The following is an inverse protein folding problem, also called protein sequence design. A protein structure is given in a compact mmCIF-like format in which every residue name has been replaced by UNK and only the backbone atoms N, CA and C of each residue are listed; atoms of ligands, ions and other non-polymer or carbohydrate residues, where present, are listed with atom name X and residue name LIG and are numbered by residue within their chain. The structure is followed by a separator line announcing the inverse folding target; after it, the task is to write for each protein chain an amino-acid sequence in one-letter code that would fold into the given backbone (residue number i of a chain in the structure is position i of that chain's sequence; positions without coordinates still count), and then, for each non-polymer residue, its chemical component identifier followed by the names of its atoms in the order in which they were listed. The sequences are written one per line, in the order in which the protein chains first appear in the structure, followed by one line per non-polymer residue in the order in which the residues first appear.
data_IF_709803876796
#
_entry.id   IF_709803876796
#
_cell.length_a   1.000
_cell.length_b   1.000
_cell.length_c   1.000
_cell.angle_alpha   90.00
_cell.angle_beta   90.00
_cell.angle_gamma   90.00
#
_symmetry.space_group_name_H-M   'P 1'
#
loop_
_entity.id
_entity.type
_entity.pdbx_description
1 polymer ?
#
# COMPACT_ATOMS: atom_id res chain seq x y z
N UNK A 1 19.83 -12.41 47.99
CA UNK A 1 18.85 -11.00 47.84
C UNK A 1 20.29 -10.79 46.51
N UNK A 2 20.89 -10.40 46.49
CA UNK A 2 22.29 -10.20 45.95
C UNK A 2 23.36 -11.28 46.07
N UNK A 3 24.26 -10.68 44.92
CA UNK A 3 25.22 -11.77 44.54
C UNK A 3 26.35 -10.62 44.01
N UNK A 4 27.64 -10.52 44.46
CA UNK A 4 29.05 -9.92 44.14
C UNK A 4 30.08 -11.52 43.93
N UNK A 5 29.94 -11.61 42.29
CA UNK A 5 31.01 -12.60 42.07
C UNK A 5 32.48 -11.96 41.80
N UNK A 6 33.73 -12.85 42.80
CA UNK A 6 34.70 -11.86 42.84
C UNK A 6 35.73 -11.84 41.47
N UNK A 7 36.78 -10.71 41.66
CA UNK A 7 37.66 -10.46 40.21
C UNK A 7 38.22 -12.26 40.30
N UNK A 8 38.90 -12.13 39.07
CA UNK A 8 39.65 -13.38 38.97
C UNK A 8 38.80 -15.14 39.27
N UNK A 9 37.70 -14.75 39.20
CA UNK A 9 36.38 -15.88 38.65
C UNK A 9 36.28 -16.12 36.95
N UNK A 10 37.12 -17.10 36.28
CA UNK A 10 37.33 -17.25 35.23
C UNK A 10 35.63 -18.16 34.47
N UNK A 11 35.41 -18.80 35.04
CA UNK A 11 33.98 -19.66 34.77
C UNK A 11 33.12 -19.49 36.18
N UNK A 12 31.96 -19.48 35.05
CA UNK A 12 30.54 -19.95 36.20
C UNK A 12 29.67 -20.69 35.40
N UNK A 13 30.15 -21.87 36.29
CA UNK A 13 29.20 -23.20 35.42
C UNK A 13 27.33 -23.29 34.89
N UNK A 14 27.53 -24.17 34.53
CA UNK A 14 25.73 -23.95 33.88
C UNK A 14 24.75 -24.11 35.01
N UNK A 15 24.17 -23.63 34.48
CA UNK A 15 22.86 -23.34 35.48
C UNK A 15 23.00 -22.66 36.98
N UNK A 16 24.06 -21.81 37.42
CA UNK A 16 25.21 -22.02 38.52
C UNK A 16 23.45 -20.96 39.26
N UNK A 17 23.04 -20.06 38.37
CA UNK A 17 22.02 -19.11 39.43
C UNK A 17 20.43 -19.11 38.85
N UNK A 18 20.64 -20.68 37.90
CA UNK A 18 18.95 -20.77 37.59
C UNK A 18 17.84 -20.69 38.91
N UNK A 19 16.60 -20.39 38.67
CA UNK A 19 15.68 -20.56 39.58
C UNK A 19 15.80 -19.56 40.56
N UNK A 20 16.86 -18.78 41.24
CA UNK A 20 17.57 -18.06 42.08
C UNK A 20 16.78 -17.37 42.35
N UNK A 21 16.93 -16.59 43.53
CA UNK A 21 15.91 -15.51 44.05
C UNK A 21 16.65 -14.25 44.29
N UNK A 22 17.51 -14.00 43.30
CA UNK A 22 18.65 -12.79 43.11
C UNK A 22 17.57 -11.74 42.79
N UNK A 23 18.10 -10.32 43.19
CA UNK A 23 17.59 -9.49 42.73
C UNK A 23 18.78 -8.06 42.28
N UNK A 24 19.48 -8.48 42.36
CA UNK A 24 21.12 -8.13 41.74
C UNK A 24 22.04 -8.91 41.38
N UNK A 25 23.12 -9.08 40.54
CA UNK A 25 24.40 -9.42 40.64
C UNK A 25 25.02 -8.33 40.16
N UNK A 26 26.38 -8.98 39.84
CA UNK A 26 27.83 -8.24 39.18
C UNK A 26 28.29 -9.49 38.66
N UNK A 27 28.89 -9.57 37.11
CA UNK A 27 29.84 -10.02 36.74
C UNK A 27 31.19 -9.70 36.67
N UNK A 28 32.29 -10.59 37.23
CA UNK A 28 34.13 -9.84 37.27
C UNK A 28 34.03 -9.63 35.50
N UNK A 29 35.11 -8.95 35.62
CA UNK A 29 35.74 -8.64 33.85
C UNK A 29 36.50 -9.93 33.18
N UNK A 30 36.83 -10.93 34.19
CA UNK A 30 37.21 -12.15 33.77
C UNK A 30 36.47 -12.79 33.33
N UNK A 31 35.04 -13.11 33.11
CA UNK A 31 34.29 -14.09 32.59
C UNK A 31 34.12 -13.82 31.46
N UNK A 32 34.45 -14.50 30.79
CA UNK A 32 34.08 -14.54 28.68
C UNK A 32 33.29 -15.27 28.46
N UNK A 33 32.74 -16.50 28.79
CA UNK A 33 31.45 -17.08 28.38
C UNK A 33 30.80 -17.13 29.85
N UNK A 34 29.36 -16.92 29.28
CA UNK A 34 28.27 -17.08 29.86
C UNK A 34 27.76 -18.53 29.41
N UNK A 35 27.94 -19.01 30.43
CA UNK A 35 27.21 -20.96 29.88
C UNK A 35 25.58 -20.73 30.11
N UNK A 36 25.16 -21.87 29.48
CA UNK A 36 23.41 -22.19 29.64
C UNK A 36 22.89 -21.98 30.99
N UNK A 37 21.76 -21.44 30.49
CA UNK A 37 20.73 -20.91 31.55
C UNK A 37 21.37 -20.09 33.03
N UNK A 38 22.37 -20.01 33.24
CA UNK A 38 23.19 -19.18 33.75
C UNK A 38 21.90 -18.51 34.98
N UNK A 39 21.22 -17.94 34.67
CA UNK A 39 20.14 -16.91 35.40
C UNK A 39 18.87 -17.57 35.23
N UNK A 40 19.05 -18.05 34.36
CA UNK A 40 16.98 -18.96 33.51
C UNK A 40 16.28 -18.97 35.07
N UNK A 41 15.04 -18.42 34.70
CA UNK A 41 14.04 -18.48 35.43
C UNK A 41 14.08 -17.54 37.19
N UNK A 42 15.26 -16.69 37.19
CA UNK A 42 15.66 -15.63 38.25
C UNK A 42 14.55 -14.65 38.55
N UNK A 43 13.46 -14.66 38.57
CA UNK A 43 12.19 -13.87 38.59
C UNK A 43 12.67 -12.62 39.39
N UNK A 44 13.71 -12.53 40.46
CA UNK A 44 13.79 -11.78 41.63
C UNK A 44 14.63 -10.65 40.61
N UNK A 45 14.84 -10.80 39.62
CA UNK A 45 15.81 -9.49 38.84
C UNK A 45 14.71 -9.48 37.79
N UNK A 46 13.47 -9.45 37.63
CA UNK A 46 12.03 -8.62 37.20
C UNK A 46 12.83 -7.12 37.39
N UNK A 47 12.65 -6.83 36.16
CA UNK A 47 12.93 -5.09 35.67
C UNK A 47 14.33 -4.46 36.35
N UNK A 48 15.34 -5.32 36.59
CA UNK A 48 16.63 -5.16 36.84
C UNK A 48 17.57 -4.79 35.51
N UNK A 49 17.86 -3.54 35.45
CA UNK A 49 18.69 -2.75 34.34
C UNK A 49 19.79 -4.23 34.41
N UNK A 50 20.56 -4.21 32.91
CA UNK A 50 21.58 -5.05 32.61
C UNK A 50 22.68 -4.65 31.37
N UNK A 51 23.41 -4.47 31.46
CA UNK A 51 24.42 -4.28 30.27
C UNK A 51 25.36 -5.22 30.13
N UNK A 52 25.46 -5.80 28.62
CA UNK A 52 26.16 -6.82 28.35
C UNK A 52 27.60 -6.71 28.71
N UNK A 53 28.97 -7.41 28.87
CA UNK A 53 30.31 -7.04 29.35
C UNK A 53 30.56 -7.05 27.53
N UNK A 54 30.88 -6.39 27.03
CA UNK A 54 31.45 -6.14 25.57
C UNK A 54 33.28 -6.86 25.47
N UNK A 55 33.69 -7.85 26.31
CA UNK A 55 34.50 -8.58 26.05
C UNK A 55 34.00 -9.89 26.04
N UNK A 56 33.19 -11.03 26.14
CA UNK A 56 32.23 -11.94 25.89
C UNK A 56 32.51 -12.40 24.69
N UNK A 57 32.67 -13.85 24.55
CA UNK A 57 32.67 -14.04 23.18
C UNK A 57 31.92 -15.54 23.57
N UNK A 58 31.27 -15.45 24.06
CA UNK A 58 29.91 -16.90 24.12
C UNK A 58 28.51 -16.55 24.80
N UNK A 59 27.24 -16.45 24.15
CA UNK A 59 26.06 -16.47 25.34
C UNK A 59 25.65 -17.90 25.41
N UNK A 60 25.62 -18.37 26.37
CA UNK A 60 25.02 -19.81 25.92
C UNK A 60 23.49 -19.47 26.37
N UNK A 61 22.81 -21.10 25.86
CA UNK A 61 20.98 -21.02 25.58
C UNK A 61 20.40 -20.37 26.94
N UNK A 62 19.20 -20.01 26.77
CA UNK A 62 18.53 -19.76 28.08
C UNK A 62 19.42 -19.09 28.97
N UNK A 63 20.18 -18.18 28.55
CA UNK A 63 21.10 -17.36 29.54
C UNK A 63 20.15 -16.45 30.54
N UNK A 64 19.59 -15.96 30.13
CA UNK A 64 18.61 -14.70 30.65
C UNK A 64 16.69 -15.09 30.56
N UNK A 65 16.97 -15.95 30.27
CA UNK A 65 14.88 -16.90 30.05
C UNK A 65 14.57 -16.61 31.32
N UNK A 66 13.40 -15.75 31.08
CA UNK A 66 12.07 -15.37 32.17
C UNK A 66 12.80 -15.16 33.45
N UNK A 67 14.06 -14.25 32.97
CA UNK A 67 14.31 -12.98 34.19
C UNK A 67 13.86 -12.31 34.19
N UNK A 68 12.93 -11.52 33.27
CA UNK A 68 12.78 -10.62 33.51
C UNK A 68 13.09 -9.07 33.42
N UNK A 69 14.64 -9.33 33.18
CA UNK A 69 15.60 -8.44 32.79
C UNK A 69 15.74 -7.45 32.07
N UNK A 70 15.82 -6.25 32.03
CA UNK A 70 16.01 -4.97 31.12
C UNK A 70 17.13 -4.62 30.70
N UNK A 71 17.27 -4.61 28.97
CA UNK A 71 18.12 -4.11 28.53
C UNK A 71 17.99 -2.76 27.64
N UNK A 72 19.16 -1.76 28.12
CA UNK A 72 18.57 -0.74 26.99
C UNK A 72 19.66 -0.77 25.60
N UNK A 73 20.76 -1.69 25.65
CA UNK A 73 21.43 -1.63 24.52
C UNK A 73 22.07 -3.14 24.49
N UNK A 74 21.48 -4.18 23.97
CA UNK A 74 22.55 -5.18 23.39
C UNK A 74 22.56 -5.24 22.32
N UNK A 75 24.13 -4.89 22.17
CA UNK A 75 24.92 -4.70 21.03
C UNK A 75 26.11 -6.17 21.15
N UNK A 76 25.88 -6.52 20.10
CA UNK A 76 26.75 -8.31 20.03
C UNK A 76 28.10 -7.63 19.12
N UNK A 77 29.17 -7.95 19.89
CA UNK A 77 30.73 -7.11 19.74
C UNK A 77 31.08 -8.53 18.65
N UNK A 78 31.83 -8.21 18.20
CA UNK A 78 32.98 -9.04 16.95
C UNK A 78 33.02 -10.48 17.94
N UNK A 79 33.64 -10.07 18.90
CA UNK A 79 34.00 -11.34 19.96
C UNK A 79 33.30 -12.73 19.99
N UNK A 80 31.60 -12.09 19.60
CA UNK A 80 30.96 -13.09 19.94
C UNK A 80 30.79 -14.09 18.75
N UNK A 81 31.40 -15.02 19.17
CA UNK A 81 30.88 -16.35 18.12
C UNK A 81 29.80 -16.67 17.93
N UNK A 82 29.08 -17.17 19.01
CA UNK A 82 27.63 -17.45 19.10
C UNK A 82 27.02 -17.12 20.06
N UNK A 83 25.68 -16.46 20.06
CA UNK A 83 24.32 -16.33 20.75
C UNK A 83 23.53 -17.62 20.82
N UNK A 84 23.05 -18.07 22.44
CA UNK A 84 22.57 -19.22 22.18
C UNK A 84 21.07 -18.82 21.47
N UNK A 85 20.54 -20.62 21.72
CA UNK A 85 18.84 -20.08 21.51
C UNK A 85 18.46 -19.84 22.84
N UNK A 86 17.20 -19.01 22.79
CA UNK A 86 15.85 -18.31 23.97
C UNK A 86 17.20 -17.50 24.97
N UNK A 87 18.10 -17.48 24.26
CA UNK A 87 19.42 -16.47 25.47
C UNK A 87 18.53 -15.13 26.30
N UNK A 88 18.01 -14.31 25.68
CA UNK A 88 16.79 -13.58 26.04
C UNK A 88 15.80 -13.56 26.33
N UNK A 89 15.27 -14.62 26.12
CA UNK A 89 13.35 -15.30 26.15
C UNK A 89 12.79 -14.42 27.56
N UNK A 90 11.64 -14.08 27.58
CA UNK A 90 11.06 -13.52 28.62
C UNK A 90 11.48 -12.00 29.15
N UNK A 91 12.56 -11.46 28.31
CA UNK A 91 13.44 -10.35 28.77
C UNK A 91 12.70 -9.08 27.86
N UNK A 92 13.15 -7.68 28.01
CA UNK A 92 12.50 -6.22 27.22
C UNK A 92 13.69 -6.01 27.03
N UNK A 93 14.28 -5.48 25.75
CA UNK A 93 15.39 -5.05 25.33
C UNK A 93 14.52 -3.86 24.44
N UNK A 94 15.26 -2.74 24.82
CA UNK A 94 15.28 -1.14 24.01
C UNK A 94 15.75 -1.41 22.63
N UNK A 95 17.30 -1.52 22.33
CA UNK A 95 17.61 -1.54 21.19
C UNK A 95 18.95 -2.68 21.16
N UNK A 96 18.23 -4.11 20.25
CA UNK A 96 19.15 -4.89 20.01
C UNK A 96 20.17 -4.93 18.32
N UNK A 97 21.24 -4.45 18.74
CA UNK A 97 22.33 -4.14 17.52
C UNK A 97 23.08 -5.82 17.03
N UNK A 98 22.60 -6.25 15.76
CA UNK A 98 23.70 -7.22 15.23
C UNK A 98 23.83 -6.80 14.20
N UNK A 99 25.06 -6.48 13.78
CA UNK A 99 25.89 -6.03 13.13
C UNK A 99 26.83 -7.13 12.31
N UNK A 100 27.40 -7.74 12.57
CA UNK A 100 28.39 -9.36 12.21
C UNK A 100 27.66 -10.05 11.75
N UNK A 101 28.51 -10.49 10.65
CA UNK A 101 27.81 -11.99 9.87
C UNK A 101 28.22 -13.14 10.77
N UNK A 102 29.30 -12.89 11.85
CA UNK A 102 30.13 -14.33 11.74
C UNK A 102 29.42 -14.80 13.13
N UNK A 103 28.55 -14.12 14.01
CA UNK A 103 27.96 -14.70 14.82
C UNK A 103 26.89 -15.39 14.52
N UNK A 104 26.79 -16.89 14.92
CA UNK A 104 26.09 -18.07 14.49
C UNK A 104 25.28 -18.34 15.79
N UNK A 105 24.24 -18.02 15.78
CA UNK A 105 22.67 -18.17 16.35
C UNK A 105 22.68 -19.84 16.70
N UNK A 106 23.06 -20.65 17.74
CA UNK A 106 23.04 -21.76 17.85
C UNK A 106 21.78 -22.84 18.45
N UNK A 107 21.40 -23.30 17.94
CA UNK A 107 20.57 -24.42 18.32
C UNK A 107 20.92 -25.82 18.74
N UNK A 108 20.72 -25.34 20.42
CA UNK A 108 21.12 -27.19 21.29
C UNK A 108 19.80 -28.14 20.83
N UNK A 109 19.29 -29.16 20.56
CA UNK A 109 19.20 -30.13 20.35
C UNK A 109 18.45 -30.56 19.05
N UNK A 110 19.21 -30.99 18.55
CA UNK A 110 19.20 -32.42 17.30
C UNK A 110 17.77 -33.46 17.46
N UNK A 111 16.58 -33.41 18.15
CA UNK A 111 15.81 -33.96 18.80
C UNK A 111 14.75 -33.37 19.17
N UNK A 112 13.61 -32.98 18.17
CA UNK A 112 12.74 -33.16 17.50
C UNK A 112 12.26 -31.20 18.02
N UNK A 113 11.24 -30.84 16.91
CA UNK A 113 10.89 -29.57 16.78
C UNK A 113 11.06 -28.27 17.76
N UNK A 114 12.21 -28.16 18.31
CA UNK A 114 13.11 -26.45 19.35
C UNK A 114 13.78 -25.81 17.96
N UNK A 115 12.64 -25.36 17.05
CA UNK A 115 12.83 -23.82 16.22
C UNK A 115 13.33 -23.19 17.30
N UNK A 116 14.73 -22.29 17.67
CA UNK A 116 15.04 -21.91 18.50
C UNK A 116 15.76 -20.57 17.76
N UNK A 117 15.61 -19.11 17.94
CA UNK A 117 16.59 -18.26 17.46
C UNK A 117 17.08 -17.32 18.39
N UNK A 118 17.81 -16.23 17.45
CA UNK A 118 18.36 -15.34 19.05
C UNK A 118 17.47 -14.45 19.34
N UNK A 119 16.30 -14.36 19.23
CA UNK A 119 15.94 -13.06 20.04
C UNK A 119 14.52 -14.23 20.09
N UNK A 120 14.34 -15.43 20.38
CA UNK A 120 13.37 -16.26 20.26
C UNK A 120 12.16 -15.65 21.94
N UNK A 121 11.21 -15.74 21.84
CA UNK A 121 10.09 -15.09 22.74
C UNK A 121 11.28 -13.89 23.75
N UNK A 122 11.55 -13.11 23.01
CA UNK A 122 11.78 -11.31 23.70
C UNK A 122 11.14 -10.69 22.68
N UNK A 123 10.93 -9.38 24.01
CA UNK A 123 10.13 -8.52 23.40
C UNK A 123 11.68 -7.35 22.84
N UNK A 124 11.55 -6.84 21.79
CA UNK A 124 12.17 -5.91 21.47
C UNK A 124 11.64 -3.82 20.93
N UNK A 125 11.92 -3.46 21.21
CA UNK A 125 11.95 -2.14 20.74
C UNK A 125 12.24 -2.05 19.41
N UNK A 126 13.43 -2.28 19.02
CA UNK A 126 14.62 -1.75 17.92
C UNK A 126 15.22 -3.15 17.43
N UNK A 127 15.24 -3.02 16.53
CA UNK A 127 16.52 -4.57 15.84
C UNK A 127 16.92 -3.56 15.31
N UNK A 128 18.18 -3.82 14.74
CA UNK A 128 19.17 -2.77 13.93
C UNK A 128 19.94 -3.78 13.74
N UNK A 129 19.90 -4.29 12.21
CA UNK A 129 20.26 -5.14 11.63
C UNK A 129 21.70 -4.17 9.96
N UNK A 130 21.53 -2.82 10.23
CA UNK A 130 22.30 -2.28 8.90
C UNK A 130 23.51 -2.73 8.89
N UNK A 131 24.50 -2.99 9.79
CA UNK A 131 25.89 -3.87 9.48
C UNK A 131 25.21 -5.71 8.61
N UNK A 132 24.18 -5.74 8.11
CA UNK A 132 24.48 -7.57 7.87
C UNK A 132 24.06 -7.50 6.55
N UNK A 133 24.36 -8.76 6.13
CA UNK A 133 24.76 -9.20 4.77
C UNK A 133 23.49 -10.31 4.57
N UNK A 134 23.43 -10.75 5.66
CA UNK A 134 22.63 -12.53 5.99
C UNK A 134 21.75 -12.38 6.97
N UNK A 135 20.16 -12.09 7.14
CA UNK A 135 19.47 -12.64 8.36
C UNK A 135 19.51 -14.00 8.75
N UNK A 136 20.13 -14.34 9.97
CA UNK A 136 19.78 -15.98 10.15
C UNK A 136 18.29 -16.41 10.14
N UNK A 137 18.86 -17.65 10.22
CA UNK A 137 17.71 -18.80 10.43
C UNK A 137 16.58 -18.74 11.69
N UNK A 138 15.78 -18.23 11.96
CA UNK A 138 14.82 -18.42 12.85
C UNK A 138 15.01 -16.90 14.27
N UNK A 139 15.43 -16.19 13.42
CA UNK A 139 16.30 -15.21 14.27
C UNK A 139 15.16 -14.09 14.77
N UNK A 140 13.66 -13.91 14.28
CA UNK A 140 12.80 -13.92 15.57
C UNK A 140 11.76 -14.47 15.47
N UNK A 141 12.00 -15.89 15.85
CA UNK A 141 10.95 -17.07 16.21
C UNK A 141 10.44 -16.65 17.58
N UNK A 142 9.24 -15.88 17.20
CA UNK A 142 8.04 -15.93 18.61
C UNK A 142 8.52 -15.04 19.27
N UNK A 143 9.63 -13.66 18.67
CA UNK A 143 10.12 -12.22 19.12
C UNK A 143 8.88 -11.02 19.02
N UNK A 144 8.68 -10.88 19.59
CA UNK A 144 7.86 -9.32 19.71
C UNK A 144 8.74 -7.85 19.62
N UNK A 145 8.82 -7.46 17.93
CA UNK A 145 9.24 -6.62 17.05
C UNK A 145 8.92 -4.99 17.30
N UNK A 146 8.97 -4.00 17.71
CA UNK A 146 8.53 -2.73 16.96
C UNK A 146 9.05 -2.33 15.68
N UNK A 147 9.91 -2.28 15.59
CA UNK A 147 10.89 -1.20 14.67
C UNK A 147 11.97 -2.39 14.30
N UNK A 148 12.22 -2.83 13.13
CA UNK A 148 13.39 -3.11 12.42
C UNK A 148 13.90 -2.25 11.36
N UNK A 149 15.31 -2.09 11.46
CA UNK A 149 16.12 -1.39 10.11
C UNK A 149 16.84 -2.21 10.08
N UNK A 150 16.95 -2.57 8.48
CA UNK A 150 17.39 -3.03 7.79
C UNK A 150 18.77 -2.31 6.98
N UNK A 151 19.88 -3.15 6.27
CA UNK A 151 21.00 -2.26 5.75
C UNK A 151 20.81 -2.22 4.70
N UNK A 152 21.10 -1.55 4.04
CA UNK A 152 21.71 -1.81 2.40
C UNK A 152 22.23 -2.87 1.57
N UNK A 153 22.95 -3.56 2.43
CA UNK A 153 23.96 -4.46 1.88
C UNK A 153 22.96 -6.22 2.33
N UNK A 154 21.83 -6.15 2.89
CA UNK A 154 20.96 -7.38 3.43
C UNK A 154 20.29 -7.84 1.81
N UNK A 155 21.22 -9.17 1.89
CA UNK A 155 20.68 -9.88 0.93
C UNK A 155 20.56 -11.66 0.75
N UNK A 156 20.27 -11.63 2.44
CA UNK A 156 19.62 -13.08 2.33
C UNK A 156 18.92 -13.15 3.83
N UNK A 157 17.57 -13.79 3.84
CA UNK A 157 16.46 -13.68 4.64
C UNK A 157 16.83 -15.60 4.88
N UNK A 158 16.66 -15.80 6.30
CA UNK A 158 17.32 -17.16 6.44
C UNK A 158 15.98 -18.01 6.78
N UNK A 159 15.75 -19.14 6.80
CA UNK A 159 14.75 -20.18 7.45
C UNK A 159 13.69 -19.79 8.50
N UNK A 160 12.81 -20.06 8.05
CA UNK A 160 11.77 -19.05 9.15
C UNK A 160 12.52 -18.18 10.19
N UNK A 161 13.04 -17.19 9.41
CA UNK A 161 13.25 -15.65 10.11
C UNK A 161 12.43 -15.24 11.02
N UNK A 162 10.64 -14.95 10.31
CA UNK A 162 10.07 -14.43 11.19
C UNK A 162 8.71 -15.15 11.49
N UNK A 163 8.94 -16.62 11.85
CA UNK A 163 8.16 -17.35 12.04
C UNK A 163 7.57 -17.43 13.48
N UNK A 164 6.47 -17.22 13.66
CA UNK A 164 5.46 -17.32 15.31
C UNK A 164 5.58 -16.32 15.65
N UNK A 165 6.37 -15.06 14.83
CA UNK A 165 7.17 -13.52 15.79
C UNK A 165 5.35 -12.81 15.59
N UNK A 166 5.95 -12.35 16.53
CA UNK A 166 4.40 -11.11 17.15
C UNK A 166 4.78 -9.63 16.29
N UNK A 167 5.56 -10.35 15.69
CA UNK A 167 5.64 -8.24 14.50
C UNK A 167 4.41 -8.59 13.48
N UNK A 168 4.04 -6.61 13.80
CA UNK A 168 3.31 -6.49 13.29
C UNK A 168 2.87 -6.82 11.64
N UNK A 169 4.18 -5.93 11.10
CA UNK A 169 4.42 -5.93 9.57
C UNK A 169 5.72 -6.21 9.15
N UNK A 170 5.84 -7.03 8.51
CA UNK A 170 7.14 -7.17 7.50
C UNK A 170 7.29 -6.74 6.20
N UNK A 171 8.26 -5.83 6.01
CA UNK A 171 8.91 -5.60 4.63
C UNK A 171 10.42 -5.86 4.56
N UNK A 172 10.63 -6.03 3.95
CA UNK A 172 12.26 -6.50 3.14
C UNK A 172 12.79 -5.21 2.15
N UNK A 173 13.83 -4.82 2.54
CA UNK A 173 14.58 -4.22 1.33
C UNK A 173 14.86 -4.67 0.01
N UNK A 174 14.64 -4.01 -0.82
CA UNK A 174 15.09 -4.83 -2.28
C UNK A 174 16.69 -5.32 -2.68
N UNK A 175 17.27 -4.86 -1.98
CA UNK A 175 18.44 -5.85 -1.70
C UNK A 175 18.48 -7.31 -1.30
N UNK A 176 17.45 -7.71 -0.49
CA UNK A 176 17.35 -8.89 -0.78
C UNK A 176 16.87 -9.68 -1.68
N UNK A 177 17.90 -10.52 -1.74
CA UNK A 177 17.71 -11.59 -3.26
C UNK A 177 17.52 -13.03 -2.73
N UNK A 178 17.65 -13.15 -1.84
CA UNK A 178 17.16 -14.92 -1.52
C UNK A 178 16.37 -15.09 -0.28
N UNK A 179 15.59 -15.79 0.23
CA UNK A 179 14.50 -16.15 1.27
C UNK A 179 14.24 -17.44 1.49
N UNK A 180 14.71 -18.13 2.75
CA UNK A 180 14.69 -19.32 3.29
C UNK A 180 12.84 -19.31 3.29
N UNK A 181 12.57 -21.14 3.46
CA UNK A 181 11.30 -21.75 3.78
C UNK A 181 11.33 -21.38 4.76
N UNK A 182 9.54 -21.83 4.85
CA UNK A 182 8.98 -21.18 5.94
C UNK A 182 8.85 -19.82 7.07
N UNK A 183 9.72 -18.82 6.37
CA UNK A 183 9.97 -17.79 6.62
C UNK A 183 8.85 -17.25 7.51
N UNK A 184 8.00 -16.91 6.90
CA UNK A 184 6.43 -16.87 7.80
C UNK A 184 5.54 -17.78 8.30
N UNK A 185 6.20 -19.19 8.54
CA UNK A 185 5.33 -20.22 8.94
C UNK A 185 4.48 -19.75 11.10
N UNK A 186 3.07 -19.25 10.93
CA UNK A 186 2.68 -18.97 12.02
C UNK A 186 2.55 -17.81 12.12
N UNK A 187 3.38 -17.19 11.46
CA UNK A 187 3.28 -15.53 11.79
C UNK A 187 2.27 -14.85 11.81
N UNK A 188 2.48 -14.06 13.58
CA UNK A 188 1.38 -13.53 13.82
C UNK A 188 0.76 -11.64 13.31
N UNK A 189 1.86 -11.38 12.50
CA UNK A 189 1.64 -9.85 12.08
C UNK A 189 0.33 -9.93 10.85
N UNK A 190 0.03 -8.94 10.64
CA UNK A 190 -1.37 -8.87 9.83
C UNK A 190 -0.89 -8.61 8.37
N UNK A 191 0.38 -8.08 7.76
CA UNK A 191 1.09 -8.07 6.63
C UNK A 191 2.25 -8.09 6.62
N UNK A 192 2.32 -8.84 5.27
CA UNK A 192 3.94 -8.80 4.76
C UNK A 192 3.85 -8.36 3.50
N UNK A 193 4.70 -7.56 3.17
CA UNK A 193 4.93 -6.70 1.99
C UNK A 193 6.37 -7.03 1.54
N UNK A 194 6.77 -8.00 0.43
CA UNK A 194 8.16 -8.43 0.04
C UNK A 194 7.96 -7.86 -1.85
N UNK A 195 7.09 -7.01 -1.98
CA UNK A 195 6.85 -6.82 -3.35
C UNK A 195 7.87 -5.93 -3.67
N UNK A 196 9.14 -5.69 -3.17
CA UNK A 196 10.18 -4.87 -3.47
C UNK A 196 11.71 -6.02 -3.67
N UNK A 197 11.65 -6.99 -3.44
CA UNK A 197 12.81 -7.70 -3.39
C UNK A 197 12.47 -8.40 -5.25
N UNK A 198 13.78 -8.93 -5.03
CA UNK A 198 13.98 -9.50 -6.93
C UNK A 198 13.62 -10.95 -6.45
N UNK A 199 13.11 -11.89 -6.14
CA UNK A 199 13.05 -13.32 -5.60
C UNK A 199 11.74 -13.16 -7.04
N UNK A 200 13.23 -14.78 -7.69
CA UNK A 200 12.68 -15.69 -8.89
C UNK A 200 11.91 -17.13 -8.61
N UNK A 201 12.07 -17.36 -7.49
CA UNK A 201 11.35 -18.63 -6.45
C UNK A 201 11.29 -18.44 -5.21
N UNK A 202 10.16 -18.70 -4.93
CA UNK A 202 9.90 -19.92 -3.51
C UNK A 202 10.57 -20.97 -3.06
N UNK A 203 11.86 -20.78 -2.41
CA UNK A 203 11.93 -22.51 -2.16
C UNK A 203 11.70 -22.99 -0.63
N UNK A 204 10.70 -23.84 -1.08
CA UNK A 204 10.41 -24.91 0.24
C UNK A 204 11.13 -25.61 0.93
N UNK A 205 11.58 -25.09 1.95
CA UNK A 205 12.55 -25.99 2.38
C UNK A 205 11.91 -27.56 3.53
N UNK A 206 10.55 -28.13 3.69
CA UNK A 206 9.87 -28.39 4.39
C UNK A 206 8.66 -27.94 4.71
N UNK A 207 8.52 -26.71 5.14
CA UNK A 207 7.39 -25.86 6.06
C UNK A 207 7.14 -24.79 5.23
N UNK A 208 5.72 -24.85 4.89
CA UNK A 208 4.57 -23.68 4.00
C UNK A 208 5.36 -22.34 4.68
N UNK A 209 5.43 -21.64 3.23
CA UNK A 209 5.72 -19.76 3.36
C UNK A 209 4.72 -19.35 4.58
N UNK A 210 3.65 -19.57 4.63
CA UNK A 210 2.72 -19.02 5.36
C UNK A 210 1.77 -19.62 6.38
N UNK A 211 1.75 -21.00 6.54
CA UNK A 211 0.91 -21.75 7.11
C UNK A 211 0.85 -21.32 8.31
N UNK A 212 -0.30 -21.41 8.80
CA UNK A 212 -1.29 -20.91 10.55
C UNK A 212 -0.99 -19.63 10.27
N UNK A 213 -0.74 -18.88 9.30
CA UNK A 213 -0.28 -17.56 9.78
C UNK A 213 -1.77 -16.60 9.98
N UNK A 214 -1.26 -15.37 10.79
CA UNK A 214 -2.74 -14.42 11.47
C UNK A 214 -2.55 -13.38 9.69
N UNK A 215 -2.00 -13.26 8.74
CA UNK A 215 -1.83 -12.72 7.84
C UNK A 215 -2.51 -12.48 7.02
N UNK A 216 -2.94 -10.57 6.89
CA UNK A 216 -4.46 -10.27 5.80
C UNK A 216 -4.21 -10.03 4.75
N UNK A 217 -2.87 -9.41 4.43
CA UNK A 217 -2.65 -8.74 3.49
C UNK A 217 -0.84 -9.69 3.26
N UNK A 218 -0.74 -9.36 1.91
CA UNK A 218 0.23 -10.27 1.07
C UNK A 218 0.74 -9.42 -0.27
N UNK A 219 1.73 -9.12 -0.27
CA UNK A 219 2.15 -8.40 -1.59
C UNK A 219 3.85 -9.20 -1.80
N UNK A 220 3.46 -9.58 -3.39
CA UNK A 220 4.28 -10.91 -3.73
C UNK A 220 5.17 -9.69 -5.34
N UNK A 221 6.38 -9.87 -4.99
CA UNK A 221 7.44 -9.23 -6.24
C UNK A 221 7.04 -9.82 -7.28
N UNK A 222 7.35 -8.37 -8.33
CA UNK A 222 6.66 -8.85 -9.88
C UNK A 222 7.67 -9.54 -10.34
N UNK A 223 8.94 -10.17 -10.44
CA UNK A 223 9.70 -10.81 -10.07
C UNK A 223 9.36 -12.62 -10.46
N UNK A 224 8.45 -12.93 -9.62
CA UNK A 224 8.44 -14.48 -9.51
C UNK A 224 8.18 -15.08 -10.03
N UNK A 225 8.44 -15.81 -10.93
CA UNK A 225 8.56 -17.01 -11.71
C UNK A 225 7.17 -17.74 -11.60
N UNK A 226 7.10 -18.66 -10.20
CA UNK A 226 6.70 -19.19 -9.77
C UNK A 226 6.79 -19.67 -8.24
N UNK A 227 5.53 -19.69 -8.18
CA UNK A 227 5.13 -20.47 -6.55
C UNK A 227 4.72 -21.95 -6.46
N UNK A 228 5.78 -22.22 -5.12
CA UNK A 228 5.32 -23.73 -5.05
C UNK A 228 4.42 -24.41 -4.58
N UNK A 229 3.68 -25.34 -4.77
CA UNK A 229 2.49 -25.95 -3.91
C UNK A 229 2.79 -25.64 -2.52
N UNK A 230 1.83 -25.40 -1.90
CA UNK A 230 1.14 -25.07 -0.53
C UNK A 230 2.09 -24.12 0.12
N UNK A 231 2.22 -22.56 -1.02
CA UNK A 231 2.71 -21.76 -0.26
C UNK A 231 1.90 -20.92 0.57
N UNK A 232 0.83 -20.68 0.21
CA UNK A 232 -0.12 -20.08 1.49
C UNK A 232 -1.40 -21.08 1.90
N UNK A 233 -0.90 -22.46 2.24
CA UNK A 233 -1.58 -23.47 2.92
C UNK A 233 -1.91 -23.20 4.09
N UNK A 234 -2.76 -23.23 4.83
CA UNK A 234 -3.49 -23.10 5.94
C UNK A 234 -2.81 -21.50 6.11
N UNK A 235 -4.06 -20.52 5.31
CA UNK A 235 -3.54 -19.49 5.71
C UNK A 235 -5.24 -18.69 5.80
N UNK A 236 -5.96 -19.15 6.26
CA UNK A 236 -7.69 -18.69 6.07
C UNK A 236 -7.80 -17.10 6.30
N UNK A 237 -7.05 -16.29 6.94
CA UNK A 237 -6.83 -15.01 7.50
C UNK A 237 -6.89 -14.52 5.75
N UNK A 238 -6.40 -14.45 5.30
CA UNK A 238 -5.75 -13.65 3.95
C UNK A 238 -7.11 -12.93 3.66
N UNK A 239 -7.40 -11.85 2.86
CA UNK A 239 -8.56 -10.74 2.46
C UNK A 239 -7.70 -9.97 1.57
N UNK A 240 -6.31 -9.88 1.60
CA UNK A 240 -5.89 -8.95 0.11
C UNK A 240 -4.79 -9.79 -0.09
N UNK A 241 -4.45 -10.28 -1.75
CA UNK A 241 -3.29 -10.41 -2.21
C UNK A 241 -2.62 -9.73 -3.48
N UNK A 242 -1.85 -9.19 -3.16
CA UNK A 242 -1.05 -8.05 -3.65
C UNK A 242 -0.09 -8.74 -4.99
N UNK A 243 -0.16 -9.08 -6.23
CA UNK A 243 0.78 -10.02 -7.07
C UNK A 243 1.71 -9.19 -7.79
N UNK A 244 3.12 -8.92 -7.78
CA UNK A 244 3.63 -7.91 -9.08
C UNK A 244 3.74 -8.02 -10.57
N UNK A 245 3.22 -9.18 -10.80
CA UNK A 245 3.55 -10.15 -12.19
C UNK A 245 2.25 -9.57 -12.86
N UNK A 246 2.45 -8.83 -13.84
CA UNK A 246 1.64 -8.27 -15.14
C UNK A 246 0.97 -9.82 -15.78
N UNK A 247 1.83 -10.42 -16.23
CA UNK A 247 1.57 -11.81 -16.41
C UNK A 247 1.74 -12.96 -15.07
N UNK A 248 0.59 -13.63 -14.86
CA UNK A 248 0.17 -14.21 -13.66
C UNK A 248 1.42 -15.48 -13.68
N UNK A 249 1.76 -15.42 -12.82
CA UNK A 249 2.93 -15.76 -12.36
C UNK A 249 2.29 -17.78 -12.16
N UNK A 250 3.33 -18.57 -12.21
CA UNK A 250 2.47 -19.91 -12.33
C UNK A 250 2.97 -20.42 -10.81
N UNK A 251 1.48 -20.70 -10.05
CA UNK A 251 1.26 -21.52 -8.86
C UNK A 251 1.20 -23.03 -9.20
N UNK A 252 2.21 -23.60 -8.89
CA UNK A 252 2.51 -24.97 -8.79
C UNK A 252 0.95 -25.79 -7.82
N UNK A 253 0.88 -26.75 -8.00
CA UNK A 253 -0.34 -27.71 -7.28
C UNK A 253 -1.64 -27.43 -7.71
N UNK A 254 -2.91 -27.64 -7.08
CA UNK A 254 -4.44 -27.49 -7.11
C UNK A 254 -4.61 -26.47 -6.19
N UNK A 255 -5.90 -25.37 -6.13
CA UNK A 255 -6.54 -25.13 -5.53
C UNK A 255 -6.27 -24.88 -4.07
N UNK A 256 -6.68 -26.29 -3.45
CA UNK A 256 -6.98 -26.39 -1.67
C UNK A 256 -5.41 -27.29 -1.56
N UNK A 257 -4.41 -27.24 -2.54
CA UNK A 257 -2.96 -27.42 -1.88
C UNK A 257 -2.42 -25.50 -1.66
N UNK A 258 -2.97 -25.12 -2.00
CA UNK A 258 -2.32 -24.08 -1.80
C UNK A 258 -3.10 -22.55 -0.93
N UNK A 259 -4.41 -22.73 -0.86
CA UNK A 259 -5.78 -22.07 -0.24
C UNK A 259 -6.29 -22.23 0.18
N UNK A 260 -7.34 -22.30 1.48
CA UNK A 260 -8.78 -22.46 2.06
C UNK A 260 -9.61 -22.61 0.85
N UNK A 261 -10.90 -23.57 1.15
CA UNK A 261 -11.92 -22.90 0.27
C UNK A 261 -12.43 -21.87 -0.12
N UNK A 262 -12.95 -21.32 1.53
CA UNK A 262 -13.43 -19.73 1.07
C UNK A 262 -12.94 -18.59 1.07
N UNK A 263 -11.26 -18.93 1.05
CA UNK A 263 -10.67 -17.99 0.30
C UNK A 263 -11.01 -17.08 -1.08
N UNK A 264 -11.69 -17.77 -2.04
CA UNK A 264 -12.35 -17.58 -3.53
C UNK A 264 -13.30 -16.56 -3.11
N UNK A 265 -14.26 -16.46 -2.30
CA UNK A 265 -15.03 -15.17 -1.99
C UNK A 265 -14.33 -13.99 -0.85
N UNK A 266 -13.59 -14.28 -0.60
CA UNK A 266 -13.64 -13.56 1.03
C UNK A 266 -12.36 -12.75 0.58
N UNK A 267 -11.04 -13.23 -0.32
CA UNK A 267 -10.20 -12.21 -0.33
C UNK A 267 -10.48 -11.82 -1.61
N UNK A 268 -9.73 -10.54 -1.95
CA UNK A 268 -9.39 -10.17 -3.04
C UNK A 268 -8.08 -10.18 -3.41
N UNK A 269 -7.85 -10.27 -4.60
CA UNK A 269 -6.59 -10.86 -5.46
C UNK A 269 -6.37 -9.34 -6.53
N UNK A 270 -4.93 -8.46 -5.89
CA UNK A 270 -5.12 -7.40 -6.44
C UNK A 270 -3.58 -8.05 -7.63
N UNK A 271 -4.40 -7.16 -8.77
CA UNK A 271 -3.13 -7.43 -9.75
C UNK A 271 -2.33 -6.21 -10.70
N UNK A 272 -1.84 -6.46 -11.23
CA UNK A 272 -1.38 -4.49 -11.83
C UNK A 272 -2.58 -4.69 -13.01
N UNK A 273 -2.57 -3.43 -12.61
CA UNK A 273 -4.29 -2.66 -13.44
C UNK A 273 -3.62 -2.90 -15.20
N UNK A 274 -4.54 -3.34 -15.75
CA UNK A 274 -4.20 -4.11 -17.11
C UNK A 274 -4.04 -5.61 -16.79
N UNK A 275 -3.93 -6.23 -15.90
CA UNK A 275 -3.41 -7.89 -16.30
C UNK A 275 -4.79 -8.69 -15.98
N UNK A 276 -6.15 -7.96 -15.14
CA UNK A 276 -7.32 -8.90 -14.75
C UNK A 276 -7.68 -9.72 -15.56
N UNK A 277 -7.91 -9.71 -16.90
CA UNK A 277 -8.29 -10.67 -17.77
C UNK A 277 -7.81 -12.04 -17.87
N UNK A 278 -5.73 -11.73 -17.69
CA UNK A 278 -4.92 -12.38 -17.87
C UNK A 278 -4.86 -13.68 -16.67
N UNK A 279 -5.58 -13.04 -15.24
CA UNK A 279 -5.42 -13.56 -14.15
C UNK A 279 -6.98 -14.08 -14.04
N UNK A 280 -8.28 -13.64 -14.27
CA UNK A 280 -9.49 -14.40 -14.80
C UNK A 280 -9.38 -15.89 -15.73
N UNK A 281 -7.99 -16.18 -17.05
CA UNK A 281 -8.27 -16.87 -17.30
C UNK A 281 -6.86 -18.07 -16.80
N UNK A 282 -6.44 -17.85 -15.97
CA UNK A 282 -5.15 -18.38 -15.46
C UNK A 282 -5.30 -19.19 -14.02
N UNK A 283 -4.38 -20.53 -14.25
CA UNK A 283 -5.10 -21.64 -13.55
C UNK A 283 -5.25 -21.20 -12.19
N UNK A 284 -5.81 -21.62 -11.24
CA UNK A 284 -5.47 -21.38 -9.98
C UNK A 284 -6.15 -19.88 -9.56
N UNK A 285 -5.40 -18.99 -10.01
CA UNK A 285 -6.15 -17.67 -10.03
C UNK A 285 -7.38 -17.16 -10.48
N UNK A 286 -7.57 -17.87 -11.41
CA UNK A 286 -9.10 -17.83 -11.96
C UNK A 286 -10.30 -17.97 -10.74
N UNK A 287 -10.15 -18.61 -9.92
CA UNK A 287 -11.01 -19.44 -8.70
C UNK A 287 -11.11 -18.01 -7.72
N UNK A 288 -10.63 -16.83 -7.56
CA UNK A 288 -10.76 -15.58 -6.66
C UNK A 288 -11.86 -15.09 -7.50
N UNK A 289 -13.26 -14.75 -6.70
CA UNK A 289 -14.19 -14.19 -7.23
C UNK A 289 -14.12 -12.80 -7.47
N UNK A 290 -13.10 -11.82 -6.39
CA UNK A 290 -12.67 -10.74 -6.70
C UNK A 290 -11.33 -10.40 -7.47
N UNK A 291 -11.00 -9.87 -8.33
CA UNK A 291 -9.79 -9.81 -9.05
C UNK A 291 -9.82 -8.40 -9.44
N UNK A 292 -8.97 -7.38 -8.72
CA UNK A 292 -9.02 -5.92 -9.20
C UNK A 292 -7.82 -5.11 -9.79
N UNK A 293 -7.11 -4.66 -10.52
CA UNK A 293 -6.37 -3.65 -10.75
C UNK A 293 -5.75 -2.88 -9.96
N UNK A 294 -4.47 -3.20 -9.72
CA UNK A 294 -3.81 -2.09 -9.07
C UNK A 294 -2.82 -1.41 -9.40
N UNK A 295 -2.02 -0.21 -8.79
CA UNK A 295 -0.80 0.29 -8.76
C UNK A 295 -0.27 0.97 -7.88
N UNK A 296 0.99 0.40 -7.98
CA UNK A 296 2.02 1.27 -7.00
C UNK A 296 2.42 2.45 -6.94
N UNK A 297 2.36 2.52 -8.27
CA UNK A 297 2.67 4.26 -8.69
C UNK A 297 1.50 5.20 -8.10
N UNK A 298 2.45 5.94 -7.80
CA UNK A 298 1.64 7.58 -7.19
C UNK A 298 0.59 8.21 -7.58
N UNK A 299 -0.74 8.19 -7.67
CA UNK A 299 -1.81 8.93 -8.40
C UNK A 299 -1.06 10.25 -8.85
N UNK A 300 -1.81 10.64 -9.45
CA UNK A 300 -1.67 12.47 -10.24
C UNK A 300 -2.69 12.83 -11.13
N UNK A 301 -2.98 14.00 -10.87
CA UNK A 301 -4.01 14.83 -11.48
C UNK A 301 -4.13 16.17 -12.16
N UNK A 302 -5.20 16.31 -12.88
CA UNK A 302 -4.45 17.71 -13.59
C UNK A 302 -5.56 18.86 -13.16
N UNK A 303 -4.80 19.92 -12.24
CA UNK A 303 -6.00 20.53 -11.81
C UNK A 303 -6.60 21.44 -12.99
N UNK A 304 -7.71 22.56 -12.12
CA UNK A 304 -8.39 23.00 -13.07
C UNK A 304 -8.66 22.70 -14.29
N UNK A 305 -8.81 21.10 -14.37
CA UNK A 305 -9.78 20.36 -15.09
C UNK A 305 -10.83 20.01 -15.23
N UNK A 306 -12.08 20.93 -15.56
CA UNK A 306 -13.40 20.94 -15.10
C UNK A 306 -14.03 20.82 -16.40
N UNK A 307 -15.53 20.31 -16.32
CA UNK A 307 -16.63 21.17 -16.97
C UNK A 307 -16.93 21.86 -17.24
N UNK A 308 -17.47 23.25 -18.08
CA UNK A 308 -17.19 24.38 -17.86
C UNK A 308 -17.81 25.02 -19.47
N UNK A 309 -18.29 26.22 -19.29
CA UNK A 309 -19.24 27.02 -20.16
C UNK A 309 -18.05 27.74 -20.79
N UNK A 310 -18.53 28.43 -22.47
CA UNK A 310 -17.31 29.10 -22.75
C UNK A 310 -18.24 29.66 -24.13
N UNK A 311 -17.80 31.17 -24.69
CA UNK A 311 -18.60 31.59 -25.35
C UNK A 311 -18.09 31.43 -27.14
N UNK A 312 -18.78 31.57 -28.06
CA UNK A 312 -18.40 31.34 -29.64
C UNK A 312 -16.85 32.14 -29.80
N UNK A 313 -16.08 31.52 -30.06
CA UNK A 313 -14.57 32.32 -30.57
C UNK A 313 -13.61 32.55 -29.41
N UNK A 314 -14.38 32.04 -27.82
CA UNK A 314 -13.29 31.52 -26.66
C UNK A 314 -12.06 30.82 -27.06
N UNK A 315 -10.85 31.09 -26.49
CA UNK A 315 -9.29 30.58 -27.06
C UNK A 315 -9.61 29.76 -24.95
N UNK A 316 -9.83 28.57 -24.78
CA UNK A 316 -9.71 27.77 -23.82
C UNK A 316 -7.65 27.58 -23.49
N UNK A 317 -6.75 28.09 -22.99
CA UNK A 317 -6.12 27.29 -22.45
C UNK A 317 -6.08 25.95 -21.46
N UNK A 318 -6.12 24.73 -21.66
CA UNK A 318 -6.11 23.58 -20.80
C UNK A 318 -4.67 23.20 -20.26
N UNK A 319 -4.69 23.00 -18.91
CA UNK A 319 -3.60 22.62 -18.30
C UNK A 319 -2.39 21.98 -18.76
N UNK A 320 -1.52 22.46 -19.22
CA UNK A 320 -0.28 21.47 -19.99
C UNK A 320 0.42 20.29 -19.07
N UNK A 321 0.29 20.69 -18.13
CA UNK A 321 0.91 19.73 -16.75
C UNK A 321 -0.07 18.55 -15.98
N UNK A 322 0.07 17.91 -15.40
CA UNK A 322 -0.23 17.51 -14.04
C UNK A 322 0.01 18.28 -13.09
N UNK A 323 -0.38 18.06 -11.56
CA UNK A 323 0.21 18.49 -10.25
C UNK A 323 1.82 17.83 -10.09
N UNK A 324 2.26 16.59 -10.85
CA UNK A 324 3.67 16.24 -10.76
C UNK A 324 4.56 16.99 -11.48
N UNK A 325 3.66 17.33 -12.39
CA UNK A 325 5.13 18.41 -13.54
C UNK A 325 5.19 17.37 -15.04
N UNK A 326 4.20 16.39 -14.87
CA UNK A 326 4.04 15.91 -16.34
C UNK A 326 3.36 16.43 -17.09
N UNK A 327 3.92 16.46 -18.78
CA UNK A 327 3.32 16.59 -19.99
C UNK A 327 1.79 15.98 -20.36
N UNK A 328 0.42 17.20 -20.15
CA UNK A 328 -0.64 16.05 -20.56
C UNK A 328 -0.85 16.62 -22.34
N UNK A 329 -1.60 15.28 -22.73
CA UNK A 329 -1.75 15.23 -24.45
C UNK A 329 -3.45 15.13 -24.41
N UNK A 330 -4.19 16.17 -25.09
CA UNK A 330 -5.53 16.60 -25.04
C UNK A 330 -5.51 15.80 -26.55
N UNK A 331 -7.12 15.21 -26.67
CA UNK A 331 -8.04 14.82 -27.72
C UNK A 331 -9.17 15.34 -27.57
N UNK A 332 -9.61 15.49 -28.87
CA UNK A 332 -11.28 15.79 -29.22
C UNK A 332 -12.55 14.98 -29.46
N UNK A 333 -13.52 15.47 -29.17
CA UNK A 333 -14.63 14.19 -29.84
C UNK A 333 -14.67 14.07 -30.85
N UNK A 334 -14.65 12.59 -31.53
CA UNK A 334 -14.37 12.56 -33.14
C UNK A 334 -15.78 13.25 -33.63
N UNK A 335 -16.00 14.04 -34.93
CA UNK A 335 -16.76 14.79 -35.85
C UNK A 335 -16.99 16.00 -34.54
N UNK A 336 -16.66 16.36 -33.93
CA UNK A 336 -17.79 18.07 -33.26
C UNK A 336 -16.52 19.00 -33.65
N UNK A 337 -15.61 18.89 -35.00
CA UNK A 337 -14.64 20.06 -35.16
C UNK A 337 -15.69 21.35 -35.57
N UNK A 338 -16.56 21.13 -35.66
CA UNK A 338 -17.71 22.46 -36.25
C UNK A 338 -18.29 23.16 -34.60
N UNK A 339 -17.91 22.46 -33.68
CA UNK A 339 -17.66 22.96 -32.35
C UNK A 339 -16.85 23.80 -31.20
N UNK A 340 -15.68 22.67 -31.85
CA UNK A 340 -14.19 23.37 -30.98
C UNK A 340 -12.88 22.86 -32.32
N UNK A 341 -11.93 23.51 -32.20
CA UNK A 341 -10.68 23.09 -32.49
C UNK A 341 -9.59 22.79 -31.45
N UNK A 342 -8.97 21.76 -31.64
CA UNK A 342 -7.84 21.53 -30.59
C UNK A 342 -6.18 21.70 -31.41
N UNK A 343 -5.45 22.26 -30.70
CA UNK A 343 -4.15 22.70 -31.08
C UNK A 343 -3.13 22.21 -30.13
N UNK A 344 -2.54 21.66 -29.92
CA UNK A 344 -1.78 21.12 -28.84
C UNK A 344 -2.61 21.29 -27.40
N UNK A 345 -2.72 22.23 -26.03
CA UNK A 345 -3.56 22.07 -24.97
C UNK A 345 -4.59 23.58 -25.07
N UNK A 346 -4.45 24.25 -26.43
CA UNK A 346 -5.60 25.42 -26.55
C UNK A 346 -6.46 25.10 -27.19
N UNK A 347 -8.05 25.24 -26.77
CA UNK A 347 -9.18 24.65 -27.29
C UNK A 347 -9.44 25.90 -27.94
N UNK A 348 -9.87 25.83 -29.07
CA UNK A 348 -11.08 27.27 -29.60
C UNK A 348 -12.35 26.76 -29.62
N UNK A 349 -13.32 27.41 -29.36
CA UNK A 349 -14.88 27.27 -29.23
C UNK A 349 -15.32 27.77 -31.31
N UNK A 350 -15.49 27.13 -31.48
CA UNK A 350 -16.12 27.70 -33.13
C UNK A 350 -17.22 27.58 -33.66
N UNK A 351 -17.91 26.62 -32.66
CA UNK A 351 -19.77 27.02 -32.84
C UNK A 351 -20.59 26.75 -31.52
N UNK A 352 -21.58 27.21 -31.55
CA UNK A 352 -22.35 26.25 -30.45
C UNK A 352 -22.86 24.95 -30.31
N UNK A 353 -22.81 24.41 -29.15
CA UNK A 353 -23.10 22.76 -29.14
C UNK A 353 -22.30 22.32 -27.79
N UNK A 354 -22.03 21.19 -27.49
CA UNK A 354 -21.31 20.37 -26.83
C UNK A 354 -20.08 19.36 -27.51
N UNK A 355 -18.98 19.47 -26.97
CA UNK A 355 -17.84 18.71 -27.23
C UNK A 355 -17.11 18.53 -26.01
N UNK A 356 -16.65 16.88 -25.85
CA UNK A 356 -15.94 16.29 -25.18
C UNK A 356 -14.49 16.55 -25.59
N UNK A 357 -13.50 16.66 -24.58
CA UNK A 357 -12.59 16.73 -24.11
C UNK A 357 -11.46 15.74 -23.58
N UNK A 358 -10.82 15.06 -23.91
CA UNK A 358 -10.21 13.89 -23.26
C UNK A 358 -8.69 13.72 -22.69
N UNK A 359 -8.44 14.38 -21.74
CA UNK A 359 -6.57 14.79 -21.22
C UNK A 359 -6.27 13.77 -20.87
N UNK A 360 -4.99 13.02 -21.41
CA UNK A 360 -4.15 11.86 -20.85
C UNK A 360 -3.02 11.93 -20.85
N UNK A 361 -2.38 11.38 -19.75
CA UNK A 361 -1.09 10.87 -19.47
C UNK A 361 -0.52 9.89 -19.45
N UNK A 362 0.53 9.24 -19.86
CA UNK A 362 0.73 8.00 -19.81
C UNK A 362 1.15 7.24 -18.44
N UNK A 363 2.22 8.17 -17.81
CA UNK A 363 2.93 7.85 -16.37
C UNK A 363 4.38 7.82 -16.43
N UNK A 364 4.43 7.50 -15.44
CA UNK A 364 6.24 6.69 -15.56
C UNK A 364 6.70 6.13 -14.50
N UNK A 365 7.92 5.87 -13.96
CA UNK A 365 8.41 4.44 -13.05
C UNK A 365 7.63 4.91 -11.85
N UNK A 366 7.16 6.66 -11.46
CA UNK A 366 7.30 6.93 -9.98
C UNK A 366 5.42 7.08 -10.26
N UNK A 367 4.73 7.68 -10.98
CA UNK A 367 3.16 8.02 -10.89
C UNK A 367 2.78 7.16 -12.11
N UNK A 368 0.99 6.80 -11.65
CA UNK A 368 0.39 6.11 -12.46
C UNK A 368 -0.09 7.05 -13.20
N UNK A 369 -0.26 5.79 -14.76
CA UNK A 369 -1.09 6.78 -15.99
C UNK A 369 -2.44 7.06 -15.95
N UNK A 370 -2.97 8.42 -16.03
CA UNK A 370 -4.06 9.19 -15.88
C UNK A 370 -4.92 9.37 -16.93
N UNK A 371 -6.17 9.22 -17.06
CA UNK A 371 -7.30 9.85 -17.95
C UNK A 371 -8.70 10.54 -17.72
N UNK A 372 -8.87 11.57 -17.86
CA UNK A 372 -10.23 12.35 -17.18
C UNK A 372 -10.90 13.20 -18.86
N UNK A 373 -12.36 12.80 -19.02
CA UNK A 373 -12.83 13.70 -20.12
C UNK A 373 -13.44 14.79 -19.64
N UNK A 374 -13.76 15.86 -19.82
CA UNK A 374 -14.25 16.63 -19.53
C UNK A 374 -16.12 17.35 -20.40
N UNK A 375 -16.70 18.04 -20.33
CA UNK A 375 -17.38 18.67 -21.32
C UNK A 375 -17.32 20.32 -21.20
N UNK A 376 -17.63 20.91 -22.79
CA UNK A 376 -16.87 22.38 -23.11
C UNK A 376 -18.23 21.96 -23.85
N UNK A 377 -19.50 23.40 -23.06
CA UNK A 377 -20.55 23.30 -23.81
C UNK A 377 -20.72 24.86 -23.87
N UNK A 378 -21.30 25.45 -24.90
CA UNK A 378 -21.23 26.86 -25.11
C UNK A 378 -22.31 27.46 -24.38
N UNK A 379 -22.02 29.00 -23.70
CA UNK A 379 -23.03 29.55 -23.02
C UNK A 379 -23.97 30.25 -23.44
N UNK A 380 -25.05 30.29 -23.48
CA UNK A 380 -26.01 31.19 -23.53
C UNK A 380 -26.70 32.53 -22.23
N UNK A 381 -26.43 33.66 -22.28
CA UNK A 381 -27.40 34.29 -21.67
C UNK A 381 -28.47 35.07 -21.76
N UNK A 382 -29.30 33.92 -20.86
CA UNK A 382 -30.76 34.45 -20.87
C UNK A 382 -30.83 35.40 -19.56
N UNK A 383 -30.21 35.65 -19.30
CA UNK A 383 -30.30 36.67 -17.59
C UNK A 383 -31.51 37.72 -18.18
N UNK A 384 -31.41 38.15 -19.43
CA UNK A 384 -32.84 39.36 -19.71
C UNK A 384 -34.01 38.95 -19.83
N UNK A 385 -34.39 37.80 -19.57
CA UNK A 385 -35.68 37.09 -20.05
C UNK A 385 -35.85 37.72 -18.44
N UNK A 386 -37.23 37.97 -17.98
CA UNK A 386 -38.09 37.94 -16.80
C UNK A 386 -39.29 37.39 -16.67
N UNK A 387 -39.79 36.48 -15.62
CA UNK A 387 -40.76 35.85 -15.93
C UNK A 387 -42.04 36.39 -15.73
N UNK A 388 -43.03 36.76 -16.05
CA UNK A 388 -43.17 35.67 -17.25
C UNK A 388 -42.70 35.96 -18.31
N UNK A 389 -41.82 35.23 -19.40
CA UNK A 389 -41.24 35.73 -20.41
C UNK A 389 -41.95 36.64 -21.32
N UNK A 390 -43.29 36.76 -21.35
CA UNK A 390 -44.23 37.27 -22.50
C UNK A 390 -45.23 37.67 -21.66
N UNK A 391 -45.71 38.89 -21.72
CA UNK A 391 -46.72 39.77 -21.12
C UNK A 391 -47.54 40.06 -22.11
N UNK A 392 -49.19 39.99 -21.78
CA UNK A 392 -50.62 39.97 -23.06
C UNK A 392 -51.60 40.76 -22.11
N UNK A 393 -51.41 42.84 -23.03
CA UNK A 393 -52.15 43.41 -22.45
C UNK A 393 -53.34 43.86 -23.37
N UNK A 394 -54.36 43.49 -23.46
CA UNK A 394 -55.58 43.83 -24.34
C UNK A 394 -55.03 42.92 -25.41
N UNK A 395 -55.13 43.75 -26.93
CA UNK A 395 -54.69 42.72 -27.91
C UNK A 395 -53.27 42.91 -28.47
N UNK A 396 -52.37 43.17 -27.48
CA UNK A 396 -50.55 43.13 -26.98
C UNK A 396 -49.75 42.41 -26.98
N UNK A 397 -48.95 41.62 -27.42
CA UNK A 397 -47.82 40.92 -26.37
C UNK A 397 -46.43 41.45 -26.89
N UNK A 398 -45.69 41.39 -25.73
CA UNK A 398 -44.19 42.00 -25.46
C UNK A 398 -43.89 40.63 -24.75
N UNK A 399 -42.21 41.00 -25.30
CA UNK A 399 -41.23 39.88 -24.75
C UNK A 399 -40.76 40.61 -23.74
N UNK A 400 -40.87 40.37 -22.14
CA UNK A 400 -40.30 40.46 -20.79
C UNK A 400 -39.02 40.28 -20.86
N UNK A 401 -37.97 41.79 -20.34
CA UNK A 401 -36.43 41.49 -20.13
C UNK A 401 -35.83 43.07 -20.17
N UNK A 402 -34.95 43.01 -20.24
CA UNK A 402 -33.82 43.98 -19.61
C UNK A 402 -33.63 44.43 -20.89
N UNK A 403 -32.21 43.64 -21.49
CA UNK A 403 -31.17 43.68 -22.41
C UNK A 403 -31.65 42.42 -23.84
N UNK A 404 -32.25 42.77 -24.42
CA UNK A 404 -33.05 41.64 -25.41
C UNK A 404 -31.44 41.02 -26.88
N UNK A 405 -31.18 39.93 -26.74
CA UNK A 405 -30.78 39.59 -27.76
C UNK A 405 -30.76 40.42 -29.44
N UNK A 406 -29.84 40.21 -30.38
CA UNK A 406 -30.27 40.63 -31.20
C UNK A 406 -31.77 39.76 -32.71
N UNK A 407 -31.16 38.47 -32.36
CA UNK A 407 -32.02 37.83 -32.94
C UNK A 407 -33.24 36.84 -31.65
N UNK A 408 -34.41 37.24 -31.67
CA UNK A 408 -35.77 36.21 -31.46
C UNK A 408 -37.00 36.38 -32.18
N UNK A 409 -38.08 35.22 -32.28
CA UNK A 409 -39.12 35.41 -32.92
C UNK A 409 -40.55 34.72 -31.85
N UNK A 410 -41.50 35.78 -32.15
CA UNK A 410 -42.68 35.10 -31.48
C UNK A 410 -43.63 34.48 -32.78
N UNK A 411 -43.94 33.12 -31.93
CA UNK A 411 -44.36 32.38 -33.08
C UNK A 411 -46.25 32.30 -32.38
N UNK A 412 -47.34 32.66 -33.15
CA UNK A 412 -48.58 32.48 -32.73
C UNK A 412 -49.48 31.15 -33.34
N UNK A 413 -49.62 30.35 -33.28
CA UNK A 413 -50.67 29.30 -33.40
C UNK A 413 -49.66 28.06 -34.31
N UNK A 414 -48.33 28.81 -34.45
CA UNK A 414 -47.48 27.79 -35.27
C UNK A 414 -47.21 29.05 -36.51
N UNK A 415 -47.66 29.53 -36.55
CA UNK A 415 -47.30 30.89 -38.01
C UNK A 415 -46.23 31.77 -37.88
N UNK A 416 -45.15 32.06 -38.10
CA UNK A 416 -44.20 32.34 -38.18
C UNK A 416 -44.61 33.51 -39.37
N UNK A 417 -43.95 35.15 -38.40
CA UNK A 417 -43.87 36.19 -39.25
C UNK A 417 -43.41 37.00 -39.00
N UNK A 418 -43.70 37.35 -37.26
CA UNK A 418 -43.72 38.52 -36.42
C UNK A 418 -42.20 38.42 -36.12
N UNK A 419 -40.90 38.72 -36.53
CA UNK A 419 -39.03 39.25 -36.01
C UNK A 419 -39.43 40.72 -35.17
N UNK A 420 -38.77 40.42 -33.90
CA UNK A 420 -38.80 41.71 -33.22
C UNK A 420 -37.42 42.41 -33.31
N UNK A 421 -36.36 41.38 -33.47
CA UNK A 421 -35.03 41.67 -33.39
C UNK A 421 -34.26 43.05 -33.45
N UNK A 422 -33.80 43.38 -32.30
CA UNK A 422 -33.38 44.66 -32.34
C UNK A 422 -34.00 45.67 -31.43
N UNK A 423 -35.44 45.41 -31.47
CA UNK A 423 -36.61 46.57 -30.84
C UNK A 423 -36.67 46.73 -29.52
N UNK A 424 -36.62 47.47 -29.04
CA UNK A 424 -36.64 47.72 -27.19
C UNK A 424 -38.31 48.43 -27.19
N UNK A 425 -39.14 47.50 -26.49
CA UNK A 425 -40.11 47.93 -26.02
C UNK A 425 -41.01 47.97 -26.66
N UNK A 426 -40.96 46.97 -28.06
CA UNK A 426 -41.86 46.71 -29.12
C UNK A 426 -42.76 45.54 -28.71
N UNK A 427 -43.66 45.32 -29.82
CA UNK A 427 -45.30 44.67 -29.06
C UNK A 427 -45.70 44.08 -30.45
N UNK A 428 -46.41 43.18 -30.47
CA UNK A 428 -47.16 42.31 -31.63
C UNK A 428 -48.31 42.99 -31.10
N UNK A 429 -49.30 43.81 -31.77
CA UNK A 429 -50.80 43.62 -32.28
C UNK A 429 -51.31 42.28 -33.06
N UNK A 430 -52.21 41.78 -32.03
CA UNK A 430 -52.89 40.59 -32.53
C UNK A 430 -54.15 41.11 -33.11
N UNK A 431 -54.72 40.59 -33.99
CA UNK A 431 -56.47 40.93 -33.92
C UNK A 431 -57.21 39.59 -33.84
N UNK A 432 -58.36 39.84 -33.93
CA UNK A 432 -59.32 39.46 -32.73
C UNK A 432 -59.86 38.27 -33.12
N UNK A 433 -59.59 37.05 -32.82
CA UNK A 433 -59.97 36.16 -33.36
C UNK A 433 -61.25 35.38 -32.71
N UNK A 434 -62.15 34.53 -32.95
CA UNK A 434 -63.19 33.75 -31.92
C UNK A 434 -62.56 32.95 -31.05
N UNK A 435 -61.21 32.22 -31.58
CA UNK A 435 -61.24 30.97 -30.89
C UNK A 435 -59.60 31.42 -30.03
N UNK A 436 -59.12 30.45 -29.13
CA UNK A 436 -57.76 30.67 -28.24
C UNK A 436 -56.52 30.52 -29.12
N UNK A 437 -55.64 31.47 -29.18
CA UNK A 437 -54.49 31.49 -29.46
C UNK A 437 -53.31 30.68 -28.71
N UNK A 438 -52.62 30.14 -29.13
CA UNK A 438 -51.11 29.76 -28.57
C UNK A 438 -50.11 30.76 -28.69
N UNK A 439 -49.24 31.24 -27.75
CA UNK A 439 -48.20 32.21 -28.31
C UNK A 439 -47.01 31.34 -27.75
N UNK A 440 -45.77 31.19 -28.65
CA UNK A 440 -44.35 30.98 -28.32
C UNK A 440 -43.45 31.67 -28.24
N UNK A 441 -42.83 32.25 -27.64
CA UNK A 441 -41.47 32.81 -27.77
C UNK A 441 -40.41 31.52 -28.17
N UNK A 442 -39.80 31.64 -29.37
CA UNK A 442 -39.03 30.91 -29.84
C UNK A 442 -37.72 31.99 -29.91
N UNK A 443 -36.82 31.80 -28.81
CA UNK A 443 -35.19 32.52 -29.56
C UNK A 443 -34.37 31.88 -30.32
N UNK A 444 -34.45 32.22 -31.49
CA UNK A 444 -33.39 31.52 -32.63
C UNK A 444 -31.92 31.88 -32.32
N UNK A 445 -31.13 30.75 -32.50
CA UNK A 445 -30.17 31.01 -32.33
C UNK A 445 -29.61 30.82 -33.45
#
# INVERSE_FOLDING_TARGET
QHIDIPEGVTAIGESAFSWSGLKSFTLPSTVTVLENSLFAGSKGLEGVEYTLPAHLTKIGNSVFEDTGLKFDVVEIPATIVSVGARAFAGTTINTFKLQQNTTEFINPESGGNAYQGGLNEATVNKVDLSGRENLPDFFFWRATVNEIVYGENLKSIGEGAFSGSNIKEVTLPATVESVGGGVFYGFQGETVDISKISLKEIVNSNLSFFSSSQVKTIKLPATLATIPSYTFFDSPNIISLYLGNSTPATLKGEFYENFSEDIKDKATLYVPKGSEEAYRKANIWKEFAKIEGYSDKEAQTVKDLADRLADVEDVIELPAKTDQGLDVTYTIEEGKTDVATLSGNKLTVTGAGEVKITATQAGNDQYAAFSKTITIATSFDYSWLQAPAISVEGNTVKVVGTDKPEEFEITIDGVKGFDLSGKTGDAIKLEATNDTQKIRLIIKR
#
